data_IF_824079559937
#
_entry.id   IF_824079559937
#
_cell.length_a   1.000
_cell.length_b   1.000
_cell.length_c   1.000
_cell.angle_alpha   90.00
_cell.angle_beta   90.00
_cell.angle_gamma   90.00
#
_symmetry.space_group_name_H-M   'P 1'
#
loop_
_entity.id
_entity.type
_entity.pdbx_description
1 polymer ?
#
# COMPACT_ATOMS: atom_id res chain seq x y z
N UNK A 1 -11.61 -2.18 14.98
CA UNK A 1 -13.21 -1.87 13.97
C UNK A 1 -12.79 -1.06 12.84
N UNK A 2 -13.69 -1.63 11.60
CA UNK A 2 -13.47 -0.96 10.21
C UNK A 2 -12.83 -2.60 9.09
N UNK A 3 -12.62 -3.31 10.40
CA UNK A 3 -11.76 -4.57 9.13
C UNK A 3 -13.13 -5.95 8.95
N UNK A 4 -12.89 -5.91 7.49
CA UNK A 4 -13.68 -6.78 6.76
C UNK A 4 -12.75 -7.98 6.23
N UNK A 5 -11.43 -7.87 6.26
CA UNK A 5 -10.17 -8.11 5.86
C UNK A 5 -8.92 -8.50 7.00
N UNK A 6 -8.98 -9.50 7.49
CA UNK A 6 -7.79 -9.85 8.15
C UNK A 6 -6.61 -9.83 7.86
N UNK A 7 -6.07 -10.78 6.49
CA UNK A 7 -4.49 -10.50 5.94
C UNK A 7 -4.21 -11.32 6.32
N UNK A 8 -4.17 -12.24 7.34
CA UNK A 8 -3.45 -13.24 7.72
C UNK A 8 -2.83 -14.49 6.47
N UNK A 9 -4.03 -14.98 5.94
CA UNK A 9 -3.72 -15.91 5.07
C UNK A 9 -3.72 -15.08 4.13
N UNK A 10 -1.97 -14.82 3.45
CA UNK A 10 -2.41 -13.96 2.07
C UNK A 10 -2.58 -14.17 0.94
N UNK A 11 -3.30 -12.76 0.04
CA UNK A 11 -3.34 -13.37 -1.24
C UNK A 11 -5.38 -13.19 -1.51
N UNK A 12 -5.78 -12.58 -0.75
CA UNK A 12 -7.24 -12.67 -0.82
C UNK A 12 -7.74 -11.05 -0.85
N UNK A 13 -6.48 -9.88 -0.82
CA UNK A 13 -6.75 -8.52 -0.58
C UNK A 13 -7.88 -8.09 -1.37
N UNK A 14 -7.29 -8.31 -2.78
CA UNK A 14 -7.71 -7.63 -4.08
C UNK A 14 -9.12 -8.16 -4.29
N UNK A 15 -9.31 -9.77 -4.39
CA UNK A 15 -10.76 -10.70 -4.82
C UNK A 15 -11.66 -9.59 -3.64
N UNK A 16 -11.62 -9.21 -2.97
CA UNK A 16 -12.12 -9.21 -1.57
C UNK A 16 -12.63 -7.78 -1.76
N UNK A 17 -11.49 -6.51 -2.03
CA UNK A 17 -11.97 -5.45 -2.71
C UNK A 17 -12.86 -5.34 -3.28
N UNK A 18 -12.98 -6.32 -4.74
CA UNK A 18 -13.60 -6.11 -5.93
C UNK A 18 -14.69 -6.67 -4.81
N UNK A 19 -14.89 -7.76 -4.87
CA UNK A 19 -16.25 -8.14 -4.21
C UNK A 19 -17.54 -7.12 -2.65
N UNK A 20 -16.29 -6.37 -2.22
CA UNK A 20 -16.94 -5.41 -1.71
C UNK A 20 -17.73 -4.37 -2.52
N UNK A 21 -17.44 -3.82 -3.93
CA UNK A 21 -17.17 -3.14 -4.52
C UNK A 21 -18.86 -3.51 -5.85
N UNK A 22 -18.81 -4.51 -5.40
CA UNK A 22 -20.00 -4.70 -6.44
C UNK A 22 -21.06 -4.39 -6.11
N UNK A 23 -22.26 -3.95 -6.92
CA UNK A 23 -23.57 -3.60 -6.59
C UNK A 23 -23.48 -2.43 -5.22
N UNK A 24 -22.68 -1.99 -5.61
CA UNK A 24 -21.96 -0.91 -4.43
C UNK A 24 -21.73 0.70 -4.78
N UNK A 25 -22.28 1.27 -5.99
CA UNK A 25 -21.82 2.37 -6.54
C UNK A 25 -21.31 3.65 -6.22
N UNK A 26 -21.43 3.71 -4.66
CA UNK A 26 -20.61 5.27 -4.30
C UNK A 26 -19.55 4.59 -3.29
N UNK A 27 -19.32 3.09 -3.08
CA UNK A 27 -18.15 2.62 -2.38
C UNK A 27 -17.07 3.10 -3.62
N UNK A 28 -15.88 3.51 -2.89
CA UNK A 28 -14.51 3.27 -3.37
C UNK A 28 -13.52 2.57 -2.09
N UNK A 29 -13.05 1.63 -2.55
CA UNK A 29 -12.53 0.40 -1.74
C UNK A 29 -10.55 0.59 -2.07
N UNK A 30 -10.08 1.40 -1.19
CA UNK A 30 -8.59 1.38 -1.35
C UNK A 30 -8.21 -0.28 -0.71
N UNK A 31 -7.42 -0.54 -1.84
CA UNK A 31 -7.15 -1.63 -1.65
C UNK A 31 -5.51 -2.29 -1.32
N UNK A 32 -4.83 -2.41 -0.39
CA UNK A 32 -3.51 -2.22 0.08
C UNK A 32 -2.90 -3.47 -0.25
N UNK A 33 -1.77 -3.80 -1.27
CA UNK A 33 -1.59 -5.15 -1.67
C UNK A 33 -0.06 -5.22 -1.22
N UNK A 34 0.59 -6.50 -0.42
CA UNK A 34 1.81 -6.18 0.05
C UNK A 34 2.87 -7.11 -1.34
N UNK A 35 3.54 -6.57 -1.22
CA UNK A 35 4.89 -7.03 -2.83
C UNK A 35 4.96 -8.63 -2.53
N UNK A 36 5.14 -8.98 -1.22
CA UNK A 36 5.06 -10.36 -1.13
C UNK A 36 3.84 -10.82 -0.82
N UNK A 37 2.26 -10.39 -0.71
CA UNK A 37 1.21 -11.13 -1.07
C UNK A 37 1.50 -11.51 -3.01
N UNK A 38 1.83 -10.71 -3.67
CA UNK A 38 1.69 -10.28 -5.27
C UNK A 38 2.04 -11.63 -5.69
N UNK A 39 2.80 -12.53 -4.70
CA UNK A 39 3.69 -13.22 -5.56
C UNK A 39 2.69 -14.67 -5.08
N UNK A 40 1.50 -14.53 -4.57
CA UNK A 40 0.54 -15.51 -4.41
C UNK A 40 -0.29 -15.86 -5.24
N UNK A 41 -0.47 -17.27 -5.52
CA UNK A 41 -1.69 -17.30 -7.36
C UNK A 41 -3.21 -16.62 -7.39
N UNK A 42 -3.50 -16.80 -5.60
CA UNK A 42 -4.43 -16.14 -5.69
C UNK A 42 -4.78 -14.38 -6.29
N UNK A 43 -4.27 -14.13 -5.59
CA UNK A 43 -3.30 -12.45 -5.99
C UNK A 43 -2.87 -11.64 -7.44
N UNK A 44 -2.03 -13.24 -7.74
CA UNK A 44 -2.00 -13.24 -9.12
C UNK A 44 -3.38 -12.98 -9.93
N UNK A 45 -4.12 -13.86 -9.64
CA UNK A 45 -5.12 -14.14 -10.59
C UNK A 45 -6.22 -13.28 -10.20
N UNK A 46 -6.45 -12.23 -9.02
CA UNK A 46 -7.61 -11.56 -8.60
C UNK A 46 -7.15 -10.00 -9.35
N UNK A 47 -6.27 -9.55 -10.18
CA UNK A 47 -5.94 -8.37 -11.09
C UNK A 47 -6.49 -8.65 -12.07
N UNK A 48 -7.58 -9.65 -12.64
CA UNK A 48 -8.56 -9.65 -13.56
C UNK A 48 -9.51 -9.43 -12.77
N UNK A 49 -9.93 -9.01 -12.15
CA UNK A 49 -11.61 -8.71 -11.39
C UNK A 49 -11.72 -7.53 -12.10
N UNK A 50 -10.86 -6.58 -12.41
CA UNK A 50 -11.45 -4.92 -13.14
C UNK A 50 -12.08 -6.03 -14.42
N UNK A 51 -12.25 -6.83 -15.24
CA UNK A 51 -12.86 -7.50 -16.49
C UNK A 51 -14.30 -7.55 -15.92
N UNK A 52 -14.88 -7.98 -14.85
CA UNK A 52 -15.56 -8.06 -13.92
C UNK A 52 -16.86 -7.10 -13.47
N UNK A 53 -16.19 -6.12 -13.06
CA UNK A 53 -16.74 -4.64 -12.32
C UNK A 53 -17.41 -3.69 -13.69
N UNK A 54 -18.60 -3.43 -13.60
CA UNK A 54 -19.42 -2.65 -14.59
C UNK A 54 -19.12 -1.33 -13.73
N UNK A 55 -18.47 0.13 -14.42
CA UNK A 55 -18.97 0.98 -13.52
C UNK A 55 -20.11 1.92 -13.40
N UNK A 56 -21.02 1.11 -14.45
CA UNK A 56 -22.19 1.71 -14.18
C UNK A 56 -22.96 1.72 -12.90
N UNK A 57 -23.33 0.35 -12.15
CA UNK A 57 -23.95 -0.54 -11.11
C UNK A 57 -22.84 -0.45 -10.14
N UNK A 58 -21.68 -1.28 -10.47
CA UNK A 58 -20.45 -1.00 -8.82
C UNK A 58 -19.40 0.32 -8.83
N UNK A 59 -19.27 -0.11 -7.44
CA UNK A 59 -18.14 0.99 -6.82
C UNK A 59 -16.63 0.89 -7.69
N UNK A 60 -15.35 1.19 -6.85
CA UNK A 60 -14.50 1.39 -7.60
C UNK A 60 -13.30 0.64 -6.80
N UNK A 61 -12.57 0.05 -6.91
CA UNK A 61 -11.22 -0.31 -6.40
C UNK A 61 -9.81 0.01 -6.49
N UNK A 62 -9.25 1.26 -6.02
CA UNK A 62 -7.79 1.66 -5.96
C UNK A 62 -6.91 0.51 -5.38
N UNK A 63 -6.32 -0.19 -6.04
CA UNK A 63 -5.33 -1.20 -5.89
C UNK A 63 -3.81 -0.12 -5.44
N UNK A 64 -3.34 -0.27 -4.12
CA UNK A 64 -2.31 0.09 -3.70
C UNK A 64 -1.24 -0.94 -3.63
N UNK A 65 -0.34 -0.87 -4.38
CA UNK A 65 0.75 -1.90 -4.25
C UNK A 65 2.44 -1.47 -3.89
N UNK A 66 1.88 -1.90 -2.35
CA UNK A 66 3.27 -1.69 -1.50
C UNK A 66 4.33 -2.29 -1.58
N UNK A 67 5.23 -1.76 -2.73
CA UNK A 67 6.82 -2.08 -2.90
C UNK A 67 8.03 -2.04 -2.01
N UNK A 68 7.71 -2.33 -0.43
CA UNK A 68 8.65 -1.92 -0.15
C UNK A 68 9.97 -2.46 -0.56
N UNK A 69 10.30 -3.75 -0.61
CA UNK A 69 10.99 -4.16 -1.48
C UNK A 69 11.17 -6.05 -1.12
N UNK A 70 10.40 -6.23 0.18
CA UNK A 70 10.86 -7.31 0.73
C UNK A 70 9.89 -8.55 1.57
N UNK A 71 9.54 -9.28 1.32
CA UNK A 71 8.99 -10.28 2.38
C UNK A 71 9.35 -10.76 3.61
N UNK A 72 9.24 -12.07 4.15
CA UNK A 72 9.72 -12.39 5.56
C UNK A 72 11.75 -12.03 5.34
N UNK A 73 12.01 -13.13 4.58
CA UNK A 73 13.65 -13.15 5.01
C UNK A 73 14.10 -13.34 3.28
N UNK A 74 13.50 -12.40 2.26
CA UNK A 74 13.79 -12.82 0.75
C UNK A 74 13.41 -11.26 0.37
N UNK A 75 13.60 -10.42 -0.95
CA UNK A 75 12.84 -10.01 -2.06
C UNK A 75 11.96 -10.21 -2.02
N UNK A 76 11.29 -9.34 -2.81
CA UNK A 76 9.77 -9.57 -3.63
C UNK A 76 10.30 -9.78 -4.94
N UNK A 77 9.78 -10.32 -5.42
CA UNK A 77 9.58 -10.26 -7.14
C UNK A 77 9.14 -9.22 -7.79
N UNK A 78 8.16 -8.74 -7.69
CA UNK A 78 7.77 -7.07 -8.52
C UNK A 78 8.95 -6.04 -8.35
N UNK A 79 9.09 -6.20 -6.73
CA UNK A 79 10.36 -4.75 -6.59
C UNK A 79 11.40 -5.05 -6.95
N UNK A 80 11.80 -6.37 -7.51
CA UNK A 80 13.15 -6.08 -8.44
C UNK A 80 12.75 -6.12 -9.80
N UNK A 81 11.61 -6.13 -10.50
CA UNK A 81 11.28 -5.65 -11.95
C UNK A 81 12.01 -4.20 -12.41
N UNK A 82 12.60 -3.95 -13.59
CA UNK A 82 12.41 -2.77 -13.78
C UNK A 82 11.15 -2.25 -13.92
N UNK A 83 11.18 -0.61 -13.78
CA UNK A 83 9.60 -0.19 -13.55
C UNK A 83 8.62 -0.17 -14.89
N UNK A 84 9.82 0.24 -16.50
CA UNK A 84 9.31 -0.32 -17.29
C UNK A 84 8.45 -1.55 -17.45
N UNK A 85 8.61 -2.99 -17.21
CA UNK A 85 8.48 -4.28 -16.94
C UNK A 85 7.34 -4.32 -16.25
N UNK A 86 7.56 -3.78 -14.94
CA UNK A 86 6.03 -3.69 -14.10
C UNK A 86 5.05 -2.83 -14.45
N UNK A 87 5.15 -1.86 -15.15
CA UNK A 87 4.21 -1.04 -16.03
C UNK A 87 3.54 -1.71 -17.51
N UNK A 88 4.42 -2.35 -17.66
CA UNK A 88 3.59 -3.13 -18.79
C UNK A 88 2.84 -4.16 -18.27
N UNK A 89 3.22 -5.09 -16.97
CA UNK A 89 2.56 -6.27 -16.29
C UNK A 89 1.18 -5.44 -16.23
N UNK A 90 1.71 -4.24 -15.04
CA UNK A 90 0.10 -3.60 -14.83
C UNK A 90 -1.22 -3.15 -16.02
N UNK A 91 -0.15 -2.41 -17.10
CA UNK A 91 -1.22 -2.39 -17.82
C UNK A 91 -1.79 -3.37 -18.83
N UNK A 92 -0.97 -3.85 -19.03
CA UNK A 92 -1.61 -5.65 -19.43
C UNK A 92 -2.63 -5.87 -18.25
N UNK A 93 -2.60 -6.20 -17.37
CA UNK A 93 -3.80 -6.43 -16.71
C UNK A 93 -4.74 -5.00 -16.73
N UNK A 94 -4.91 -4.14 -17.64
CA UNK A 94 -5.78 -2.99 -17.85
C UNK A 94 -5.66 -1.87 -16.65
N UNK A 95 -4.82 -1.64 -15.82
CA UNK A 95 -4.56 -0.51 -14.67
C UNK A 95 -3.38 0.16 -15.32
N UNK A 96 -3.97 1.10 -15.32
CA UNK A 96 -2.65 2.69 -14.93
C UNK A 96 -1.97 3.07 -14.15
N UNK A 97 -0.54 2.80 -14.10
CA UNK A 97 0.52 2.76 -13.03
C UNK A 97 0.11 4.52 -12.64
N UNK A 98 0.25 4.61 -11.53
CA UNK A 98 0.78 6.22 -10.41
C UNK A 98 1.85 6.10 -9.85
N UNK A 99 3.14 6.41 -9.73
CA UNK A 99 4.07 6.00 -9.22
C UNK A 99 4.35 7.14 -8.25
N UNK A 100 4.28 6.43 -6.67
CA UNK A 100 4.46 6.98 -5.34
C UNK A 100 6.25 6.44 -5.22
N UNK A 101 7.11 7.28 -5.19
CA UNK A 101 8.52 6.74 -4.63
C UNK A 101 9.62 7.67 -4.03
N UNK A 102 9.84 7.04 -2.89
CA UNK A 102 10.70 7.86 -2.13
C UNK A 102 10.73 6.89 -0.64
N UNK A 103 12.04 8.17 -0.12
CA UNK A 103 12.40 8.01 1.43
C UNK A 103 12.38 9.00 2.46
N UNK A 104 12.04 10.24 2.01
CA UNK A 104 12.26 11.59 2.19
C UNK A 104 10.44 11.45 2.62
N UNK A 105 9.57 11.79 4.19
CA UNK A 105 8.49 11.83 4.67
C UNK A 105 7.74 12.56 3.60
N UNK A 106 8.47 14.07 4.14
CA UNK A 106 7.68 15.05 3.32
C UNK A 106 7.46 15.43 2.17
N UNK A 107 7.97 14.60 0.93
CA UNK A 107 8.16 14.70 -0.37
C UNK A 107 7.03 13.25 -0.95
N UNK A 108 7.52 12.23 0.12
CA UNK A 108 6.12 11.10 0.05
C UNK A 108 4.81 11.54 0.29
N UNK A 109 4.77 12.25 0.77
CA UNK A 109 3.39 12.76 1.50
C UNK A 109 2.78 13.68 0.54
N UNK A 110 3.58 14.74 -0.37
CA UNK A 110 2.84 15.31 -1.51
C UNK A 110 2.78 15.02 -2.50
N UNK A 111 3.83 13.80 -2.51
CA UNK A 111 3.70 13.04 -3.92
C UNK A 111 2.20 11.86 -3.74
N UNK A 112 2.15 10.95 -2.36
CA UNK A 112 0.81 10.35 -2.63
C UNK A 112 -0.56 10.93 -2.16
N UNK A 113 -0.33 12.70 -1.82
CA UNK A 113 -1.33 13.57 -2.07
C UNK A 113 -1.81 13.58 -3.72
N UNK A 114 -0.96 14.10 -4.05
CA UNK A 114 -1.41 14.30 -6.10
C UNK A 114 -1.15 12.44 -6.61
N UNK A 115 -1.22 11.87 -6.22
CA UNK A 115 -1.21 10.51 -6.81
C UNK A 115 -3.09 10.17 -6.60
N UNK A 116 -3.46 10.16 -5.29
CA UNK A 116 -4.69 10.15 -4.47
C UNK A 116 -5.44 10.96 -5.36
N UNK A 117 -5.25 12.21 -5.44
CA UNK A 117 -5.90 13.44 -6.08
C UNK A 117 -6.45 12.94 -7.37
N UNK A 118 -5.11 12.79 -8.31
CA UNK A 118 -5.17 12.14 -10.15
C UNK A 118 -6.08 10.56 -9.80
N UNK A 119 -6.03 9.66 -8.92
CA UNK A 119 -6.52 8.37 -8.89
C UNK A 119 -7.71 8.91 -8.74
N UNK A 120 -8.37 9.67 -7.77
CA UNK A 120 -9.65 9.73 -7.30
C UNK A 120 -10.43 10.56 -8.56
N UNK A 121 -9.76 11.50 -9.16
CA UNK A 121 -10.11 12.09 -10.38
C UNK A 121 -10.75 11.37 -11.25
N UNK A 122 -9.51 10.44 -12.16
CA UNK A 122 -9.93 9.45 -12.93
C UNK A 122 -10.96 8.54 -12.71
N UNK A 123 -11.11 8.24 -11.42
CA UNK A 123 -12.18 7.01 -10.89
C UNK A 123 -13.64 7.62 -11.29
N UNK A 124 -13.73 9.04 -10.50
CA UNK A 124 -14.60 9.94 -11.06
C UNK A 124 -15.16 10.02 -11.98
N UNK A 125 -14.36 10.59 -12.98
CA UNK A 125 -14.57 10.84 -14.30
C UNK A 125 -15.12 9.26 -15.35
N UNK A 126 -14.16 8.03 -14.79
CA UNK A 126 -14.81 6.64 -15.42
C UNK A 126 -16.29 6.28 -15.17
N UNK A 127 -16.29 6.49 -13.85
CA UNK A 127 -17.81 6.57 -13.62
C UNK A 127 -19.11 7.44 -13.92
N UNK A 128 -18.78 8.51 -13.95
CA UNK A 128 -19.48 9.43 -14.45
C UNK A 128 -19.59 9.37 -16.21
N UNK A 129 -18.85 8.79 -16.37
CA UNK A 129 -18.59 9.00 -18.33
C UNK A 129 -19.75 7.74 -18.66
N UNK A 130 -19.22 6.36 -17.50
CA UNK A 130 -20.13 5.54 -17.84
C UNK A 130 -21.44 5.59 -17.54
N UNK A 131 -21.90 6.03 -16.30
CA UNK A 131 -23.20 6.16 -16.34
C UNK A 131 -23.87 7.75 -17.14
N UNK A 132 -23.25 8.56 -17.21
CA UNK A 132 -24.37 9.40 -18.14
C UNK A 132 -24.32 9.78 -19.59
N UNK A 133 -22.47 9.39 -20.15
CA UNK A 133 -22.45 9.24 -21.62
C UNK A 133 -22.37 8.28 -22.09
N UNK A 134 -22.80 6.66 -21.32
CA UNK A 134 -22.86 5.63 -21.98
C UNK A 134 -21.80 4.89 -22.45
N UNK A 135 -20.70 5.66 -22.00
CA UNK A 135 -19.49 5.17 -22.78
C UNK A 135 -19.33 3.56 -21.91
N UNK A 136 -19.66 2.46 -22.17
CA UNK A 136 -18.94 1.42 -21.73
C UNK A 136 -18.20 0.11 -22.07
N UNK A 137 -17.06 0.85 -22.53
CA UNK A 137 -15.74 0.31 -23.25
C UNK A 137 -14.95 -0.14 -21.78
N UNK A 138 -14.09 -1.09 -21.91
CA UNK A 138 -13.28 -1.25 -20.99
C UNK A 138 -12.48 -0.24 -20.31
N UNK A 139 -12.85 0.40 -19.07
CA UNK A 139 -11.84 1.22 -18.54
C UNK A 139 -10.42 0.57 -17.98
N UNK A 140 -9.57 1.65 -17.82
CA UNK A 140 -8.26 1.66 -17.64
C UNK A 140 -7.82 2.00 -16.39
N UNK A 141 -8.29 1.11 -15.00
CA UNK A 141 -8.54 1.79 -13.34
C UNK A 141 -7.43 2.17 -12.89
N UNK A 142 -6.71 3.57 -12.17
CA UNK A 142 -6.01 3.60 -12.04
C UNK A 142 -5.33 2.64 -10.59
N UNK A 143 -4.25 2.75 -10.63
CA UNK A 143 -3.56 1.96 -9.61
C UNK A 143 -2.50 2.66 -9.14
N UNK A 144 -2.09 2.69 -7.30
CA UNK A 144 -1.32 3.77 -7.10
C UNK A 144 0.01 2.41 -6.78
N UNK A 145 1.33 2.67 -7.50
CA UNK A 145 2.63 1.94 -7.11
C UNK A 145 3.49 2.80 -5.92
N UNK A 146 3.47 2.01 -4.57
CA UNK A 146 3.82 2.72 -3.40
C UNK A 146 5.52 2.43 -3.55
N UNK A 147 6.37 2.89 -3.86
CA UNK A 147 7.92 2.00 -3.18
C UNK A 147 8.43 3.23 -2.20
N UNK A 148 8.70 2.49 -0.92
CA UNK A 148 8.70 3.03 0.05
C UNK A 148 10.00 2.14 1.41
N UNK A 149 10.93 2.42 1.76
CA UNK A 149 12.07 1.46 2.11
C UNK A 149 10.75 0.28 3.54
N UNK A 150 11.05 -1.08 3.73
CA UNK A 150 10.45 -1.64 4.59
C UNK A 150 11.04 -1.02 5.97
N UNK A 151 10.03 -0.91 6.84
CA UNK A 151 10.75 -0.79 8.19
C UNK A 151 10.63 1.20 8.28
N UNK A 152 10.15 1.31 7.19
CA UNK A 152 10.23 3.26 7.02
C UNK A 152 10.03 4.02 8.73
N UNK A 153 11.26 5.52 9.03
CA UNK A 153 11.14 5.37 9.77
C UNK A 153 11.67 5.15 10.94
N UNK A 154 12.09 3.69 10.80
CA UNK A 154 12.75 2.89 11.84
C UNK A 154 13.88 3.09 12.25
N UNK A 155 14.30 2.24 12.91
CA UNK A 155 15.98 1.99 13.05
C UNK A 155 16.66 1.54 11.88
N UNK A 156 17.57 2.38 11.10
CA UNK A 156 18.64 1.79 10.22
C UNK A 156 19.37 1.19 10.00
N UNK A 157 20.24 0.72 11.49
CA UNK A 157 20.67 0.11 11.66
C UNK A 157 20.75 -0.76 12.84
N UNK A 158 20.75 -2.25 13.35
CA UNK A 158 21.20 -2.79 14.74
C UNK A 158 22.34 -3.98 14.77
N UNK A 159 23.26 -4.41 15.51
CA UNK A 159 23.79 -4.80 15.97
C UNK A 159 25.33 -5.01 14.63
N UNK A 160 25.23 -3.72 13.74
CA UNK A 160 26.28 -3.12 12.49
C UNK A 160 25.18 -4.45 11.42
N UNK A 161 24.38 -4.54 11.33
CA UNK A 161 23.36 -4.94 9.95
C UNK A 161 22.34 -3.91 10.14
N UNK A 162 22.31 -3.76 8.40
CA UNK A 162 20.69 -2.94 7.90
C UNK A 162 19.78 -3.74 8.04
N UNK A 163 18.75 -2.78 8.64
CA UNK A 163 17.31 -2.83 9.20
C UNK A 163 16.22 -2.66 8.14
N UNK A 164 16.76 -0.87 8.41
CA UNK A 164 15.37 -0.16 7.71
C UNK A 164 15.91 -0.58 6.02
N UNK A 165 14.61 -0.71 5.15
CA UNK A 165 14.61 -0.85 3.63
C UNK A 165 15.18 -2.38 3.55
N UNK A 166 15.27 -3.21 4.45
CA UNK A 166 15.43 -5.02 4.46
C UNK A 166 14.22 -5.58 5.04
N UNK A 167 14.66 -6.98 4.92
CA UNK A 167 13.88 -7.86 5.30
C UNK A 167 14.06 -8.01 6.94
N UNK A 168 14.66 -7.76 7.48
CA UNK A 168 15.12 -7.35 9.17
C UNK A 168 14.02 -6.83 9.76
N UNK A 169 13.46 -5.55 9.16
CA UNK A 169 12.58 -4.75 9.56
C UNK A 169 11.10 -5.54 9.55
N UNK A 170 11.11 -6.95 9.08
CA UNK A 170 9.98 -7.38 8.94
C UNK A 170 8.81 -7.89 10.25
N UNK A 171 9.72 -8.24 11.69
CA UNK A 171 8.83 -8.85 12.83
C UNK A 171 9.57 -7.75 13.72
N UNK A 172 10.55 -8.00 14.66
CA UNK A 172 10.75 -7.33 15.72
C UNK A 172 12.18 -6.60 15.77
N UNK A 173 12.64 -5.80 14.88
CA UNK A 173 13.89 -5.55 14.59
C UNK A 173 14.49 -5.21 15.85
N UNK A 174 14.26 -4.60 17.13
CA UNK A 174 14.90 -4.30 18.54
C UNK A 174 14.52 -5.80 19.25
N UNK A 175 15.21 -7.03 19.36
CA UNK A 175 14.12 -8.19 19.24
C UNK A 175 14.68 -8.13 21.40
N UNK A 176 16.11 -7.70 21.75
CA UNK A 176 16.74 -7.52 23.11
C UNK A 176 16.22 -6.78 23.96
N UNK A 177 15.11 -5.64 23.98
CA UNK A 177 15.02 -4.90 24.72
C UNK A 177 14.67 -4.76 26.05
N UNK A 178 14.40 -5.70 26.58
CA UNK A 178 14.36 -6.57 27.87
C UNK A 178 15.91 -6.43 28.48
N UNK A 179 16.79 -6.80 28.11
CA UNK A 179 18.15 -7.70 28.43
C UNK A 179 19.25 -6.71 27.93
N UNK A 180 19.44 -6.38 26.66
CA UNK A 180 20.31 -5.27 26.30
C UNK A 180 20.29 -3.46 26.18
N UNK A 181 20.76 -3.29 27.06
CA UNK A 181 20.06 -1.69 27.53
C UNK A 181 20.53 -0.61 26.00
N UNK A 182 21.71 -1.58 25.32
CA UNK A 182 22.01 -0.48 23.74
C UNK A 182 20.71 -0.80 23.06
N UNK A 183 20.06 -1.66 22.90
CA UNK A 183 18.45 -1.93 22.12
C UNK A 183 17.39 -1.24 22.61
N UNK A 184 17.42 -1.01 24.46
CA UNK A 184 16.56 -0.28 25.15
C UNK A 184 16.29 1.34 24.55
N UNK A 185 18.04 1.65 24.79
CA UNK A 185 18.23 3.19 23.98
C UNK A 185 18.23 3.18 22.55
N UNK A 186 18.09 2.23 21.87
CA UNK A 186 18.11 2.43 20.41
C UNK A 186 16.38 2.66 20.17
N UNK A 187 15.43 1.60 21.07
CA UNK A 187 14.01 1.85 21.13
C UNK A 187 13.42 3.57 21.65
N UNK A 188 13.96 3.37 23.06
CA UNK A 188 14.02 5.26 23.06
C UNK A 188 13.65 6.38 22.41
N UNK A 189 15.43 6.38 21.62
CA UNK A 189 15.59 7.38 20.19
C UNK A 189 14.31 6.93 19.18
N UNK A 190 14.30 6.02 19.08
CA UNK A 190 13.50 5.63 17.98
C UNK A 190 11.67 6.41 18.42
N UNK A 191 10.98 6.22 19.48
CA UNK A 191 10.13 5.88 19.82
C UNK A 191 9.63 7.85 20.02
N UNK A 192 10.76 8.41 20.57
CA UNK A 192 10.88 10.11 20.32
C UNK A 192 11.43 10.95 19.40
N UNK A 193 11.86 10.01 18.44
CA UNK A 193 11.68 10.64 16.87
C UNK A 193 10.15 11.43 16.29
N UNK A 194 9.65 10.28 16.24
CA UNK A 194 7.87 11.27 16.36
C UNK A 194 7.63 11.93 17.17
N UNK A 195 8.53 12.56 18.20
CA UNK A 195 8.00 13.87 18.94
C UNK A 195 6.80 13.44 19.61
N UNK A 196 6.40 12.21 20.46
CA UNK A 196 5.20 12.23 21.22
C UNK A 196 4.58 13.37 21.45
N UNK A 197 5.67 14.61 22.16
CA UNK A 197 5.11 15.57 23.00
C UNK A 197 4.35 16.43 22.13
N UNK A 198 4.68 16.72 20.76
CA UNK A 198 3.70 17.34 19.89
C UNK A 198 2.31 16.48 19.32
N UNK A 199 2.12 15.47 19.63
CA UNK A 199 1.09 14.69 19.15
C UNK A 199 0.05 14.50 20.34
N UNK A 200 0.55 14.29 21.66
CA UNK A 200 -0.56 14.14 23.09
C UNK A 200 -0.01 14.94 23.61
N UNK A 201 -1.20 15.17 24.70
CA UNK A 201 -1.18 15.98 25.68
C UNK A 201 -0.88 15.37 27.04
N UNK A 202 -0.70 15.78 28.28
CA UNK A 202 -0.61 15.14 29.48
C UNK A 202 -1.19 14.11 30.17
N UNK A 203 -2.86 14.14 29.51
CA UNK A 203 -3.99 13.40 29.92
C UNK A 203 -3.78 11.95 28.64
N UNK A 204 -2.87 11.85 27.53
CA UNK A 204 -2.16 10.83 26.66
C UNK A 204 -3.64 10.89 26.00
N UNK A 205 -4.18 12.17 25.63
CA UNK A 205 -5.37 12.33 24.34
C UNK A 205 -4.37 13.05 23.14
N UNK A 206 -4.82 12.66 21.94
CA UNK A 206 -4.58 13.20 20.61
C UNK A 206 -4.40 14.95 20.67
N UNK A 207 -3.31 15.60 20.70
CA UNK A 207 -3.63 17.21 20.13
C UNK A 207 -4.11 17.32 18.33
N UNK A 208 -4.88 18.28 19.01
CA UNK A 208 -5.84 18.64 17.55
C UNK A 208 -4.72 19.15 16.20
#
# INVERSE_FOLDING_TARGET
PGSIHEGGELGYSLSHAYGAALDNPDLLVACVIGDGEAETGPLAASWHSNKFLDPVHDGAVLPILHLNGYKIANPAVLARLPESELDELLRGYGHVPIHVTGEDPLAVHRAMAAAMDDALDRIALLQRTAREDGVTERAHWPVIVLRTPKGWTGPAEVDGLPVEGTWRAHQVPLAAVRDNPEHLRQLETWLRSYRPEELFDEHGSPRP
#
